data_IF_390686460465
#
_entry.id   IF_390686460465
#
_cell.length_a   1.000
_cell.length_b   1.000
_cell.length_c   1.000
_cell.angle_alpha   90.00
_cell.angle_beta   90.00
_cell.angle_gamma   90.00
#
_symmetry.space_group_name_H-M   'P 1'
#
loop_
_entity.id
_entity.type
_entity.pdbx_description
1 polymer ?
#
# COMPACT_ATOMS: atom_id res chain seq x y z
N UNK A 1 28.87 -44.04 -1.49
CA UNK A 1 27.70 -43.72 -0.97
C UNK A 1 26.83 -44.32 -0.40
N UNK A 2 26.25 -44.25 0.51
CA UNK A 2 25.37 -45.44 1.63
C UNK A 2 23.72 -44.89 1.08
N UNK A 3 23.02 -45.95 0.81
CA UNK A 3 21.91 -45.67 0.16
C UNK A 3 21.19 -44.63 1.23
N UNK A 4 21.10 -44.88 2.59
CA UNK A 4 21.03 -43.55 3.66
C UNK A 4 21.02 -42.42 3.36
N UNK A 5 21.97 -42.15 2.98
CA UNK A 5 22.93 -40.60 2.47
C UNK A 5 22.43 -40.02 1.27
N UNK A 6 21.68 -41.10 -0.04
CA UNK A 6 20.53 -41.16 -0.93
C UNK A 6 19.39 -40.64 -0.48
N UNK A 7 18.60 -41.37 0.39
CA UNK A 7 17.50 -40.94 0.70
C UNK A 7 17.50 -39.58 1.59
N UNK A 8 18.33 -39.40 2.41
CA UNK A 8 18.55 -38.34 3.20
C UNK A 8 18.67 -37.12 2.25
N UNK A 9 19.44 -36.57 0.94
CA UNK A 9 19.82 -36.00 -0.09
C UNK A 9 18.04 -35.96 -0.64
N UNK A 10 17.57 -36.61 -1.04
CA UNK A 10 16.25 -36.89 -1.10
C UNK A 10 15.07 -35.88 -0.96
N UNK A 11 15.16 -36.58 0.57
CA UNK A 11 14.09 -35.31 1.34
C UNK A 11 14.70 -34.49 1.77
N UNK A 12 15.93 -34.03 1.64
CA UNK A 12 16.21 -32.50 1.99
C UNK A 12 15.96 -31.33 0.66
N UNK A 13 16.02 -32.02 -0.74
CA UNK A 13 15.53 -31.37 -1.84
C UNK A 13 14.17 -31.28 -1.68
N UNK A 14 13.77 -32.50 -1.66
CA UNK A 14 11.81 -32.11 -1.82
C UNK A 14 11.51 -30.95 -0.40
N UNK A 15 12.23 -30.80 0.91
CA UNK A 15 11.81 -30.17 2.12
C UNK A 15 12.00 -28.38 0.94
N UNK A 16 13.27 -28.73 0.79
CA UNK A 16 13.51 -27.68 -0.14
C UNK A 16 12.51 -26.49 -1.43
N UNK A 17 12.17 -27.78 -2.05
CA UNK A 17 11.24 -27.33 -3.01
C UNK A 17 10.26 -26.78 -2.46
N UNK A 18 9.62 -27.78 -1.40
CA UNK A 18 8.53 -27.25 -0.30
C UNK A 18 8.00 -26.30 0.19
N UNK A 19 9.16 -25.71 0.66
CA UNK A 19 9.72 -24.08 1.29
C UNK A 19 9.71 -23.11 0.20
N UNK A 20 10.24 -23.28 -0.83
CA UNK A 20 10.38 -22.62 -1.80
C UNK A 20 8.42 -22.19 -2.72
N UNK A 21 7.77 -23.52 -2.91
CA UNK A 21 6.39 -23.33 -3.24
C UNK A 21 5.45 -22.85 -2.26
N UNK A 22 5.96 -22.50 -0.97
CA UNK A 22 4.92 -22.29 -0.09
C UNK A 22 5.27 -20.94 0.32
N UNK A 23 6.76 -20.26 0.01
CA UNK A 23 6.86 -18.86 -0.38
C UNK A 23 6.47 -18.17 -1.51
N UNK A 24 6.09 -18.99 -2.55
CA UNK A 24 5.70 -18.53 -3.77
C UNK A 24 4.08 -18.60 -3.78
N UNK A 25 3.64 -19.25 -3.03
CA UNK A 25 2.17 -19.38 -3.26
C UNK A 25 1.85 -18.08 -1.98
N UNK A 26 2.42 -17.96 -0.75
CA UNK A 26 2.10 -17.03 0.44
C UNK A 26 2.87 -15.74 0.15
N UNK A 27 3.50 -15.51 -0.89
CA UNK A 27 4.37 -14.36 -1.17
C UNK A 27 3.40 -13.21 -1.48
N UNK A 28 3.08 -11.87 -1.22
CA UNK A 28 1.57 -11.22 -1.78
C UNK A 28 2.00 -10.86 -3.24
N UNK A 29 0.68 -10.20 -4.11
CA UNK A 29 0.65 -9.94 -5.43
C UNK A 29 0.88 -8.23 -5.21
N UNK A 30 1.92 -7.93 -5.56
CA UNK A 30 2.02 -6.45 -5.67
C UNK A 30 1.91 -5.87 -7.20
N UNK A 31 0.76 -5.33 -7.89
CA UNK A 31 0.99 -4.37 -8.94
C UNK A 31 1.07 -2.57 -8.85
N UNK A 32 1.88 -2.20 -9.61
CA UNK A 32 1.61 -0.85 -9.93
C UNK A 32 0.31 -0.29 -10.89
N UNK A 33 -0.21 0.58 -10.25
CA UNK A 33 -1.97 1.03 -10.83
C UNK A 33 -1.77 2.50 -11.25
N UNK A 34 -0.82 3.20 -11.39
CA UNK A 34 -0.36 4.60 -11.62
C UNK A 34 -0.70 5.28 -12.53
N UNK A 35 -1.05 3.86 -13.25
CA UNK A 35 -1.21 4.24 -15.18
C UNK A 35 -2.87 4.09 -15.65
N UNK A 36 -4.14 3.58 -14.33
CA UNK A 36 -5.05 3.70 -14.61
C UNK A 36 -5.38 5.35 -14.87
N UNK A 37 -6.13 5.66 -15.89
CA UNK A 37 -6.91 6.64 -16.27
C UNK A 37 -7.24 7.91 -15.14
N UNK A 38 -8.58 6.93 -14.19
CA UNK A 38 -8.64 7.73 -13.39
C UNK A 38 -7.63 8.08 -12.16
N UNK A 39 -6.41 7.09 -12.01
CA UNK A 39 -5.69 7.37 -11.00
C UNK A 39 -4.23 8.12 -11.25
N UNK A 40 -4.28 8.05 -12.90
CA UNK A 40 -3.20 9.61 -13.59
C UNK A 40 -3.20 11.04 -13.09
N UNK A 41 -3.93 11.37 -12.81
CA UNK A 41 -4.66 12.95 -12.59
C UNK A 41 -3.88 13.38 -10.83
N UNK A 42 -3.46 12.36 -10.43
CA UNK A 42 -2.86 12.50 -8.77
C UNK A 42 -1.49 12.09 -9.06
N UNK A 43 -1.16 11.42 -10.17
CA UNK A 43 0.05 10.95 -10.11
C UNK A 43 1.62 11.82 -10.45
N UNK A 44 2.47 12.32 -9.52
CA UNK A 44 3.24 12.89 -10.08
C UNK A 44 3.19 14.63 -10.27
N UNK A 45 2.13 15.16 -9.85
CA UNK A 45 1.44 16.37 -9.16
C UNK A 45 1.43 16.30 -7.94
N UNK A 46 1.83 18.03 -7.79
CA UNK A 46 1.89 18.84 -6.23
C UNK A 46 -0.03 18.52 -6.39
N UNK A 47 -0.45 17.78 -5.28
CA UNK A 47 -1.14 17.59 -4.27
C UNK A 47 -1.36 18.12 -3.23
N UNK A 48 -2.55 19.29 -2.67
CA UNK A 48 -3.15 20.27 -2.10
C UNK A 48 -3.53 19.53 -0.80
N UNK A 49 -2.81 19.14 0.83
CA UNK A 49 -3.80 18.77 1.60
C UNK A 49 -4.89 19.05 1.77
N UNK A 50 -6.32 19.16 2.24
CA UNK A 50 -7.52 19.92 2.63
C UNK A 50 -8.30 19.39 3.86
N UNK A 51 -7.58 18.68 4.26
CA UNK A 51 -8.05 18.05 5.45
C UNK A 51 -7.25 17.75 6.37
N UNK A 52 -7.19 17.88 7.68
CA UNK A 52 -6.02 17.70 8.71
C UNK A 52 -5.14 16.18 8.68
N UNK A 53 -3.72 16.05 8.26
CA UNK A 53 -3.45 14.79 8.47
C UNK A 53 -2.28 14.67 9.19
N UNK A 54 -1.49 13.28 9.29
CA UNK A 54 -0.17 13.55 10.02
C UNK A 54 0.62 12.30 9.46
N UNK A 55 1.96 12.58 9.29
CA UNK A 55 3.01 11.56 8.99
C UNK A 55 3.46 11.21 10.47
N UNK A 56 3.41 9.37 10.84
CA UNK A 56 3.85 8.60 11.32
C UNK A 56 4.81 8.03 11.14
N UNK A 57 5.82 7.68 12.07
CA UNK A 57 6.82 6.68 12.00
C UNK A 57 6.20 5.59 12.02
N UNK A 58 5.49 4.56 11.71
CA UNK A 58 5.21 2.84 12.14
C UNK A 58 5.94 2.23 12.13
N UNK A 59 5.29 1.25 13.06
CA UNK A 59 6.52 0.42 14.17
C UNK A 59 7.04 -0.57 12.93
N UNK A 60 8.19 -1.64 12.83
CA UNK A 60 8.67 -2.29 12.11
C UNK A 60 7.59 -3.84 11.79
N UNK A 61 7.10 -3.76 10.59
CA UNK A 61 5.82 -4.89 10.43
C UNK A 61 4.62 -4.88 9.85
N UNK A 62 4.87 -3.36 10.46
CA UNK A 62 2.97 -2.76 10.12
C UNK A 62 2.91 -2.10 9.04
N UNK A 63 3.85 -1.89 7.97
CA UNK A 63 4.13 -0.62 6.44
C UNK A 63 4.40 -1.71 5.14
N UNK A 64 3.80 -1.58 4.64
CA UNK A 64 4.31 -2.45 3.61
C UNK A 64 4.74 -1.87 2.40
N UNK A 65 5.35 -0.81 2.49
CA UNK A 65 6.12 0.14 1.19
C UNK A 65 7.03 0.95 2.30
N UNK A 66 6.92 1.58 2.57
CA UNK A 66 7.60 2.87 3.54
C UNK A 66 6.95 2.80 5.28
N UNK A 67 8.38 2.93 5.54
CA UNK A 67 8.22 3.25 7.18
C UNK A 67 7.34 4.10 7.68
N UNK A 68 7.12 5.47 7.08
CA UNK A 68 6.69 6.29 7.29
C UNK A 68 4.54 6.57 6.92
N UNK A 69 3.99 6.27 7.80
CA UNK A 69 2.16 6.23 6.77
C UNK A 69 1.67 7.77 7.35
N UNK A 70 1.49 7.66 6.06
CA UNK A 70 0.03 9.13 6.17
C UNK A 70 -1.18 8.76 6.42
N UNK A 71 -1.80 9.50 7.47
CA UNK A 71 -3.42 9.12 8.49
C UNK A 71 -3.73 10.06 8.36
N UNK A 72 -5.18 10.37 8.42
CA UNK A 72 -6.19 11.18 8.48
C UNK A 72 -6.66 10.39 10.19
N UNK A 73 -6.30 9.61 11.03
CA UNK A 73 -7.02 8.74 11.86
C UNK A 73 -6.03 9.78 13.12
N UNK A 74 -6.46 10.16 13.95
CA UNK A 74 -6.20 11.23 15.17
C UNK A 74 -5.34 10.18 16.49
N UNK A 75 -6.08 8.93 16.63
CA UNK A 75 -5.59 7.75 17.33
C UNK A 75 -3.69 7.64 17.39
N UNK A 76 -3.52 8.22 16.45
CA UNK A 76 -2.11 7.85 16.06
C UNK A 76 -1.32 9.12 16.28
N UNK A 77 -1.85 9.97 17.20
CA UNK A 77 -1.32 11.14 17.18
C UNK A 77 0.34 11.46 17.90
N UNK A 78 0.35 9.88 19.02
CA UNK A 78 0.58 9.75 20.10
C UNK A 78 2.12 9.46 19.40
N UNK A 79 2.29 8.81 17.91
CA UNK A 79 3.51 8.66 17.33
C UNK A 79 3.96 9.47 16.52
N UNK A 80 3.30 10.31 15.98
CA UNK A 80 3.25 11.88 14.88
C UNK A 80 4.75 11.62 14.99
N UNK A 81 5.46 12.24 13.74
CA UNK A 81 6.26 12.11 13.55
C UNK A 81 6.37 14.29 12.85
N UNK A 82 5.07 14.21 11.67
CA UNK A 82 4.88 15.29 11.08
C UNK A 82 3.68 15.65 11.20
N UNK A 83 2.86 16.50 11.56
CA UNK A 83 1.43 17.58 10.94
C UNK A 83 1.74 17.67 9.88
N UNK A 84 0.87 17.60 8.82
CA UNK A 84 0.67 18.49 7.73
C UNK A 84 -0.76 19.23 8.13
N UNK A 85 -0.31 20.49 8.10
CA UNK A 85 -1.12 21.54 7.85
C UNK A 85 -2.08 21.92 6.87
N UNK A 86 -3.43 22.36 6.85
CA UNK A 86 -4.12 22.33 5.56
C UNK A 86 -3.25 23.46 4.43
N UNK A 87 -3.41 22.83 3.48
CA UNK A 87 -2.32 23.81 2.64
C UNK A 87 -1.29 23.21 1.64
N UNK A 88 -0.78 21.85 2.64
CA UNK A 88 0.73 21.44 2.86
C UNK A 88 0.27 20.49 1.47
N UNK A 89 1.82 21.09 1.02
CA UNK A 89 1.77 19.87 -0.70
C UNK A 89 2.53 18.34 -0.55
N UNK A 90 2.05 17.70 -0.87
CA UNK A 90 2.40 16.17 -1.28
C UNK A 90 2.61 16.07 -2.54
N UNK A 91 3.52 14.59 -3.03
CA UNK A 91 2.98 14.27 -4.45
C UNK A 91 3.36 12.88 -4.56
N UNK A 92 2.11 12.44 -5.10
CA UNK A 92 2.18 10.94 -5.08
C UNK A 92 3.05 10.21 -6.33
N UNK A 93 3.92 9.68 -5.58
CA UNK A 93 4.86 8.60 -7.30
C UNK A 93 4.44 7.63 -7.85
N UNK A 94 3.57 7.26 -6.74
CA UNK A 94 2.90 6.05 -7.41
C UNK A 94 1.63 5.30 -6.45
N UNK A 95 0.73 4.48 -7.39
CA UNK A 95 -0.45 4.02 -6.52
C UNK A 95 -0.50 2.25 -6.69
N UNK A 96 -0.38 1.78 -5.65
CA UNK A 96 0.14 -0.02 -5.79
C UNK A 96 -1.21 -0.73 -5.03
N UNK A 97 -1.82 -1.42 -5.84
CA UNK A 97 -2.28 -2.45 -5.10
C UNK A 97 -1.25 -3.80 -4.27
N UNK A 98 -1.90 -4.29 -3.13
CA UNK A 98 -0.98 -5.17 -2.34
C UNK A 98 -2.16 -6.14 -1.88
N UNK A 99 -2.44 -7.37 -2.64
CA UNK A 99 -3.14 -8.38 -2.00
C UNK A 99 -2.32 -9.52 -1.43
N UNK A 100 -2.71 -10.02 -0.18
CA UNK A 100 -2.20 -11.28 0.80
C UNK A 100 -2.57 -11.83 0.25
N UNK A 101 -1.87 -12.85 -0.44
CA UNK A 101 -2.62 -14.28 -0.87
C UNK A 101 -2.55 -15.55 0.17
N UNK A 102 -2.02 -15.15 1.58
CA UNK A 102 -2.60 -16.09 2.70
C UNK A 102 -3.50 -15.76 3.43
N UNK A 103 -4.69 -14.85 2.96
CA UNK A 103 -5.48 -14.13 3.75
C UNK A 103 -6.64 -14.48 2.90
N UNK A 104 -8.15 -12.98 3.70
CA UNK A 104 -9.45 -13.02 2.94
C UNK A 104 -9.59 -13.03 1.44
N UNK A 105 -8.26 -12.37 0.66
CA UNK A 105 -8.09 -11.91 -0.51
C UNK A 105 -8.04 -10.88 -0.57
N UNK A 106 -8.49 -9.41 0.28
CA UNK A 106 -8.44 -8.37 -0.13
C UNK A 106 -7.50 -7.85 -0.78
N UNK A 107 -7.56 -6.75 -1.52
CA UNK A 107 -6.53 -5.98 -2.32
C UNK A 107 -6.75 -4.65 -1.86
N UNK A 108 -5.63 -4.29 -0.94
CA UNK A 108 -5.45 -3.07 -0.64
C UNK A 108 -4.89 -2.04 -1.66
N UNK A 109 -5.34 -0.54 -1.41
CA UNK A 109 -4.93 0.09 -2.38
C UNK A 109 -4.43 1.17 -1.32
N UNK A 110 -2.35 1.81 -2.04
CA UNK A 110 -1.99 2.23 -1.07
C UNK A 110 -1.58 3.11 -2.50
N UNK A 111 -1.53 4.40 -1.87
CA UNK A 111 -1.26 5.51 -2.40
C UNK A 111 0.73 6.24 -1.50
N UNK A 112 1.60 5.94 -2.64
CA UNK A 112 2.91 6.13 -2.16
C UNK A 112 3.48 7.51 -2.78
N UNK A 113 3.84 8.32 -1.74
CA UNK A 113 4.21 9.71 -2.21
C UNK A 113 5.34 10.35 -1.43
N UNK A 114 5.65 11.72 -1.66
CA UNK A 114 6.74 12.11 -0.70
C UNK A 114 6.20 14.13 -0.12
N UNK A 115 6.24 14.17 1.06
CA UNK A 115 6.48 15.09 1.64
C UNK A 115 7.77 16.16 1.70
N UNK A 116 8.10 17.17 1.44
CA UNK A 116 8.37 17.90 1.65
C UNK A 116 8.41 18.89 3.13
N UNK A 117 9.05 18.29 4.34
CA UNK A 117 8.56 18.74 5.19
C UNK A 117 9.66 20.41 5.25
N UNK A 118 9.03 21.23 6.51
CA UNK A 118 9.36 22.51 6.38
C UNK A 118 10.88 22.87 6.67
N UNK A 119 11.79 21.67 7.39
CA UNK A 119 12.88 21.99 7.42
C UNK A 119 13.37 21.38 5.81
N UNK A 120 12.55 21.46 5.23
CA UNK A 120 13.41 21.21 3.55
C UNK A 120 13.73 19.55 3.40
N UNK A 121 13.80 18.63 4.72
CA UNK A 121 13.59 17.02 4.48
C UNK A 121 12.54 16.97 3.71
N UNK A 122 12.68 15.66 2.23
CA UNK A 122 12.00 14.92 2.17
C UNK A 122 11.45 13.68 2.57
N UNK A 123 10.28 13.24 3.01
CA UNK A 123 9.87 12.35 3.67
C UNK A 123 9.09 11.24 2.76
N UNK A 124 9.23 10.27 2.45
CA UNK A 124 8.76 9.22 1.74
C UNK A 124 7.82 8.75 2.46
N UNK A 125 6.31 8.42 1.94
CA UNK A 125 5.18 8.15 2.84
C UNK A 125 4.22 7.39 2.26
N UNK A 126 3.62 6.28 2.51
CA UNK A 126 2.38 5.12 2.30
C UNK A 126 0.72 6.01 2.95
N UNK A 127 0.12 5.97 2.21
CA UNK A 127 -1.55 5.90 2.82
C UNK A 127 -2.10 4.82 2.00
N UNK A 128 -3.09 4.40 2.94
CA UNK A 128 -3.69 3.44 2.83
C UNK A 128 -4.77 4.09 2.14
N UNK A 129 -5.12 3.83 1.12
CA UNK A 129 -6.25 5.04 0.41
C UNK A 129 -7.68 3.73 0.37
N UNK A 130 -7.38 2.38 0.05
CA UNK A 130 -8.73 1.19 0.90
C UNK A 130 -8.59 0.49 0.33
N UNK A 131 -9.33 -0.54 -0.04
CA UNK A 131 -9.36 -1.74 -0.42
C UNK A 131 -10.36 -2.17 -1.48
N UNK A 132 -10.10 -3.40 -2.43
CA UNK A 132 -10.83 -3.95 -3.60
C UNK A 132 -11.26 -4.99 -2.76
N UNK A 133 -12.88 -5.16 -2.91
CA UNK A 133 -13.01 -6.73 -1.89
C UNK A 133 -13.19 -7.69 -3.40
N UNK A 134 -12.59 -8.76 -3.71
CA UNK A 134 -12.69 -9.94 -4.40
C UNK A 134 -14.24 -10.44 -4.51
N UNK A 135 -14.95 -10.71 -3.70
CA UNK A 135 -16.49 -11.07 -3.29
C UNK A 135 -17.30 -10.46 -3.68
N UNK A 136 -17.37 -9.07 -3.65
CA UNK A 136 -18.91 -8.03 -3.98
C UNK A 136 -18.49 -7.74 -5.84
N UNK A 137 -19.35 -8.60 -6.21
CA UNK A 137 -19.49 -8.18 -7.73
C UNK A 137 -18.50 -8.29 -8.73
N UNK A 138 -18.78 -9.08 -9.98
CA UNK A 138 -17.85 -9.27 -11.07
C UNK A 138 -18.47 -7.82 -11.70
N UNK A 139 -17.16 -6.68 -11.74
CA UNK A 139 -17.51 -5.71 -12.66
C UNK A 139 -17.91 -4.39 -11.69
N UNK A 140 -18.13 -4.45 -10.24
CA UNK A 140 -18.61 -3.16 -9.55
C UNK A 140 -17.27 -2.79 -9.30
N UNK A 141 -17.03 -1.38 -9.58
CA UNK A 141 -15.59 -0.47 -9.03
C UNK A 141 -15.90 -0.24 -8.08
N UNK A 142 -14.87 -0.37 -7.15
CA UNK A 142 -15.17 -0.04 -5.84
C UNK A 142 -14.93 1.29 -5.52
N UNK A 143 -15.46 2.40 -4.68
CA UNK A 143 -15.37 3.85 -4.81
C UNK A 143 -13.79 3.80 -3.71
N UNK A 144 -12.94 4.20 -4.18
CA UNK A 144 -11.88 4.26 -3.58
C UNK A 144 -12.39 5.98 -2.70
N UNK A 145 -12.22 5.53 -0.97
CA UNK A 145 -12.78 6.60 -0.32
C UNK A 145 -11.80 7.76 -0.44
N UNK A 146 -12.77 9.31 -0.18
CA UNK A 146 -11.87 10.82 -0.35
C UNK A 146 -10.68 10.64 0.36
N UNK A 147 -9.87 10.47 0.02
CA UNK A 147 -8.47 11.16 0.44
C UNK A 147 -8.40 12.44 0.95
N UNK A 148 -7.14 12.81 2.20
CA UNK A 148 -7.05 13.83 2.61
C UNK A 148 -6.66 15.33 1.13
N UNK A 149 -6.33 15.02 0.05
CA UNK A 149 -5.93 15.74 -0.90
C UNK A 149 -6.90 16.19 -1.80
N UNK A 150 -8.28 15.25 -1.41
CA UNK A 150 -9.81 15.48 -2.36
C UNK A 150 -10.45 16.38 -1.54
N UNK A 151 -11.32 16.81 -2.16
CA UNK A 151 -12.80 17.39 -1.57
C UNK A 151 -13.17 16.62 -0.85
N UNK A 152 -14.65 17.10 0.25
CA UNK A 152 -15.03 16.32 0.61
C UNK A 152 -16.40 16.03 -0.07
N UNK A 153 -16.56 16.82 -0.74
CA UNK A 153 -17.98 16.78 -1.70
C UNK A 153 -17.29 16.13 -3.17
N UNK A 154 -16.28 15.64 -2.90
CA UNK A 154 -15.55 15.22 -4.37
C UNK A 154 -16.48 13.41 -4.48
N UNK A 155 -17.21 13.51 -5.70
CA UNK A 155 -17.30 12.17 -5.93
C UNK A 155 -16.18 11.15 -6.14
N UNK A 156 -16.48 9.81 -5.28
CA UNK A 156 -15.52 8.99 -4.99
C UNK A 156 -15.16 8.14 -6.26
N UNK A 157 -13.64 7.73 -6.54
CA UNK A 157 -12.86 7.58 -7.95
C UNK A 157 -13.13 6.05 -7.89
N UNK A 158 -13.57 5.62 -8.85
CA UNK A 158 -13.87 4.54 -9.41
C UNK A 158 -12.45 4.06 -10.20
N UNK A 159 -11.72 2.62 -9.75
CA UNK A 159 -10.61 2.24 -10.15
C UNK A 159 -11.77 0.55 -11.17
N UNK A 160 -11.15 0.70 -12.22
CA UNK A 160 -11.88 -0.98 -12.78
C UNK A 160 -10.54 -1.77 -12.87
N UNK A 161 -11.58 -3.01 -12.34
CA UNK A 161 -10.17 -4.53 -12.07
C UNK A 161 -10.22 -4.82 -13.49
N UNK A 162 -8.37 -4.87 -14.22
CA UNK A 162 -8.43 -5.36 -15.43
C UNK A 162 -7.97 -6.92 -15.15
#
# INVERSE_FOLDING_TARGET
MSILKVVLIVIAVLVVLFILLLVYTLSPTIRDISKHEELKAFVEVPLIIRSPAFIYKSDKGSYRFHEYVLTQNEQYQSSMTHELVIGSKVMLKKIKTYRSDGGAGFTDVFALGEYIAPDGKKIEFEYIWGNIDPGLYSGIVEPLPGAPWQDSTAAPIRVKRN
#
